data_IF_824747556954
#
_entry.id   IF_824747556954
#
_cell.length_a   1.000
_cell.length_b   1.000
_cell.length_c   1.000
_cell.angle_alpha   90.00
_cell.angle_beta   90.00
_cell.angle_gamma   90.00
#
_symmetry.space_group_name_H-M   'P 1'
#
loop_
_entity.id
_entity.type
_entity.pdbx_description
1 polymer ?
#
# COMPACT_ATOMS: atom_id res chain seq x y z
N UNK A 1 1.21 -28.43 57.53
CA UNK A 1 1.10 -28.79 56.47
C UNK A 1 1.51 -27.18 56.26
N UNK A 2 2.46 -27.03 55.41
CA UNK A 2 3.10 -25.91 55.15
C UNK A 2 4.26 -25.88 53.95
N UNK A 3 5.33 -26.18 54.75
CA UNK A 3 7.02 -26.16 53.79
C UNK A 3 6.98 -27.13 52.75
N UNK A 4 6.42 -28.52 52.76
CA UNK A 4 6.44 -29.20 51.34
C UNK A 4 5.78 -28.56 49.99
N UNK A 5 4.37 -28.04 50.58
CA UNK A 5 3.65 -27.52 49.33
C UNK A 5 3.96 -26.76 48.49
N UNK A 6 5.16 -25.81 49.39
CA UNK A 6 5.67 -24.78 48.72
C UNK A 6 6.71 -25.27 48.24
N UNK A 7 7.45 -26.23 48.04
CA UNK A 7 8.83 -26.75 47.74
C UNK A 7 7.98 -27.43 46.08
N UNK A 8 6.96 -28.25 46.43
CA UNK A 8 6.24 -28.61 45.16
C UNK A 8 5.67 -27.89 44.03
N UNK A 9 5.30 -26.87 44.92
CA UNK A 9 4.79 -25.48 43.95
C UNK A 9 5.60 -24.71 43.35
N UNK A 10 6.72 -24.76 43.96
CA UNK A 10 7.98 -23.72 43.95
C UNK A 10 8.58 -24.65 42.60
N UNK A 11 8.83 -25.94 42.68
CA UNK A 11 9.05 -26.80 41.38
C UNK A 11 8.32 -27.11 40.09
N UNK A 12 7.54 -27.02 40.36
CA UNK A 12 6.08 -27.48 39.35
C UNK A 12 5.84 -25.53 38.77
N UNK A 13 6.26 -24.81 39.39
CA UNK A 13 6.00 -22.80 38.46
C UNK A 13 7.61 -23.10 37.75
N UNK A 14 8.57 -23.89 38.53
CA UNK A 14 10.61 -23.34 37.82
C UNK A 14 10.17 -24.44 36.50
N UNK A 15 9.58 -25.76 36.42
CA UNK A 15 9.57 -25.93 35.33
C UNK A 15 8.41 -25.34 34.11
N UNK A 16 7.56 -24.56 34.55
CA UNK A 16 6.91 -23.91 33.70
C UNK A 16 7.72 -22.94 32.96
N UNK A 17 8.21 -22.05 34.18
CA UNK A 17 9.22 -20.77 33.79
C UNK A 17 10.40 -21.36 32.67
N UNK A 18 11.22 -22.35 32.93
CA UNK A 18 11.91 -22.99 31.72
C UNK A 18 10.82 -23.55 30.55
N UNK A 19 10.18 -24.02 30.62
CA UNK A 19 9.53 -24.40 29.46
C UNK A 19 8.98 -23.10 28.31
N UNK A 20 8.88 -22.21 28.90
CA UNK A 20 8.41 -20.91 28.50
C UNK A 20 9.62 -20.15 27.99
N UNK A 21 10.51 -20.44 28.83
CA UNK A 21 11.52 -19.63 28.62
C UNK A 21 12.21 -20.25 27.05
N UNK A 22 12.02 -21.29 27.06
CA UNK A 22 12.16 -22.22 25.60
C UNK A 22 11.73 -22.18 24.39
N UNK A 23 10.18 -22.11 24.69
CA UNK A 23 8.65 -21.72 23.50
C UNK A 23 9.12 -20.27 23.11
N UNK A 24 9.70 -19.02 23.98
CA UNK A 24 9.47 -17.56 23.30
C UNK A 24 9.89 -17.84 22.32
N UNK A 25 11.74 -17.72 22.01
CA UNK A 25 12.29 -17.85 21.15
C UNK A 25 12.07 -18.41 19.61
N UNK A 26 11.09 -19.84 19.99
CA UNK A 26 10.91 -20.53 19.26
C UNK A 26 9.32 -19.84 18.32
N UNK A 27 8.63 -19.33 19.10
CA UNK A 27 7.58 -19.00 18.52
C UNK A 27 8.01 -17.65 17.76
N UNK A 28 8.73 -16.76 17.96
CA UNK A 28 9.48 -15.47 17.62
C UNK A 28 9.74 -16.01 15.96
N UNK A 29 10.89 -16.83 16.48
CA UNK A 29 11.33 -17.51 15.17
C UNK A 29 9.92 -17.87 13.93
N UNK A 30 9.33 -18.41 14.76
CA UNK A 30 8.17 -19.37 13.43
C UNK A 30 7.45 -18.07 13.32
N UNK A 31 7.03 -16.97 13.86
CA UNK A 31 6.26 -15.76 13.14
C UNK A 31 6.99 -15.08 12.34
N UNK A 32 8.62 -14.87 11.86
CA UNK A 32 9.43 -14.24 11.22
C UNK A 32 8.89 -15.10 10.07
N UNK A 33 9.58 -16.41 10.11
CA UNK A 33 9.59 -17.50 8.88
C UNK A 33 8.08 -17.37 7.91
N UNK A 34 6.98 -16.78 9.05
CA UNK A 34 5.39 -16.70 8.30
C UNK A 34 5.52 -15.59 7.49
N UNK A 35 6.23 -14.02 8.51
CA UNK A 35 6.20 -12.89 7.47
C UNK A 35 6.87 -13.14 6.58
N UNK A 36 8.16 -13.39 6.07
CA UNK A 36 9.06 -13.98 4.90
C UNK A 36 7.95 -15.17 4.11
N UNK A 37 7.81 -15.79 3.98
CA UNK A 37 6.50 -16.83 3.76
C UNK A 37 5.45 -16.15 2.82
N UNK A 38 4.72 -15.42 4.13
CA UNK A 38 3.90 -14.30 3.04
C UNK A 38 4.08 -13.41 1.99
N UNK A 39 5.34 -12.77 2.44
CA UNK A 39 5.97 -11.46 1.86
C UNK A 39 6.32 -12.47 0.09
N UNK A 40 6.89 -13.94 0.44
CA UNK A 40 7.25 -14.07 -0.64
C UNK A 40 6.03 -14.45 -1.84
N UNK A 41 4.97 -14.98 -0.87
CA UNK A 41 3.32 -14.95 -1.47
C UNK A 41 3.12 -14.19 -1.96
N UNK A 42 2.98 -12.74 -1.31
CA UNK A 42 2.57 -11.53 -1.73
C UNK A 42 3.10 -10.98 -3.56
N UNK A 43 4.93 -10.92 -3.30
CA UNK A 43 5.41 -11.36 -4.78
C UNK A 43 4.80 -12.40 -5.59
N UNK A 44 4.68 -13.62 -5.14
CA UNK A 44 3.90 -14.85 -6.51
C UNK A 44 2.93 -14.23 -7.31
N UNK A 45 2.08 -13.26 -6.14
CA UNK A 45 0.40 -13.12 -6.94
C UNK A 45 0.68 -11.78 -7.87
N UNK A 46 2.12 -11.27 -7.46
CA UNK A 46 2.57 -9.49 -8.29
C UNK A 46 2.93 -10.14 -9.78
N UNK A 47 3.64 -11.40 -9.44
CA UNK A 47 3.91 -12.09 -10.51
C UNK A 47 3.20 -12.72 -11.73
N UNK A 48 2.32 -13.42 -10.83
CA UNK A 48 0.92 -13.91 -12.12
C UNK A 48 0.52 -12.62 -12.24
N UNK A 49 -0.08 -11.35 -11.36
CA UNK A 49 -0.97 -10.36 -12.24
C UNK A 49 0.02 -9.84 -13.40
N UNK A 50 1.17 -9.64 -13.13
CA UNK A 50 2.16 -9.48 -13.57
C UNK A 50 1.67 -10.09 -15.49
N UNK A 51 2.38 -11.61 -15.33
CA UNK A 51 1.74 -12.18 -16.64
C UNK A 51 0.77 -11.87 -17.08
N UNK A 52 -0.29 -12.56 -16.42
CA UNK A 52 -2.07 -12.08 -16.95
C UNK A 52 -2.29 -10.66 -17.65
N UNK A 53 -1.72 -9.33 -17.12
CA UNK A 53 -1.71 -8.27 -17.92
C UNK A 53 -0.41 -8.25 -18.78
N UNK A 54 0.28 -9.09 -19.13
CA UNK A 54 1.10 -9.52 -20.48
C UNK A 54 0.62 -9.93 -21.37
N UNK A 55 -0.52 -11.01 -20.99
CA UNK A 55 -0.98 -11.83 -22.02
C UNK A 55 -1.95 -11.21 -22.45
N UNK A 56 -2.65 -10.24 -21.53
CA UNK A 56 -3.90 -9.16 -22.12
C UNK A 56 -3.27 -8.12 -23.09
N UNK A 57 -2.27 -7.39 -22.67
CA UNK A 57 -1.57 -6.24 -22.91
C UNK A 57 -0.42 -6.72 -24.03
N UNK A 58 0.31 -7.71 -24.65
CA UNK A 58 0.89 -8.34 -24.78
C UNK A 58 2.58 -7.46 -24.56
N UNK A 59 2.70 -6.95 -23.43
CA UNK A 59 3.82 -6.45 -22.86
C UNK A 59 3.85 -6.38 -21.28
N UNK A 60 4.38 -6.21 -20.56
CA UNK A 60 4.32 -5.90 -19.29
C UNK A 60 4.23 -4.63 -19.23
N UNK A 61 3.56 -3.89 -17.79
CA UNK A 61 2.74 -2.57 -17.71
C UNK A 61 4.14 -1.77 -17.49
N UNK A 62 3.67 0.04 -17.93
CA UNK A 62 4.33 0.52 -18.16
C UNK A 62 4.80 1.09 -16.41
N UNK A 63 6.39 0.98 -15.99
CA UNK A 63 6.44 1.32 -14.80
C UNK A 63 5.70 2.44 -14.52
N UNK A 64 5.43 3.90 -15.16
CA UNK A 64 4.64 4.89 -14.74
C UNK A 64 4.18 5.61 -16.10
N UNK A 65 2.95 6.31 -16.54
CA UNK A 65 2.61 6.95 -17.44
C UNK A 65 2.98 8.49 -17.27
N UNK A 66 3.76 8.98 -17.57
CA UNK A 66 4.47 10.63 -17.91
C UNK A 66 3.97 10.78 -18.71
N UNK A 67 2.87 12.01 -18.78
CA UNK A 67 2.72 12.78 -20.11
C UNK A 67 3.93 13.63 -20.47
N UNK A 68 4.09 14.28 -21.72
CA UNK A 68 5.55 15.17 -22.23
C UNK A 68 5.55 15.81 -21.44
N UNK A 69 4.47 16.93 -20.64
CA UNK A 69 4.73 17.88 -19.67
C UNK A 69 5.28 17.48 -18.57
N UNK A 70 5.60 16.51 -18.55
CA UNK A 70 5.87 15.80 -17.23
C UNK A 70 5.27 15.61 -16.08
N UNK A 71 4.03 15.57 -16.00
CA UNK A 71 2.80 15.15 -16.01
C UNK A 71 2.67 13.71 -15.65
N UNK A 72 2.69 13.12 -14.29
CA UNK A 72 3.05 11.95 -14.08
C UNK A 72 1.16 11.22 -13.86
N UNK A 73 0.86 10.56 -14.62
CA UNK A 73 -0.25 10.30 -14.01
C UNK A 73 -0.48 8.86 -13.28
N UNK A 74 -0.21 7.34 -13.90
CA UNK A 74 -0.61 6.54 -13.52
C UNK A 74 0.27 5.59 -13.09
N UNK A 75 1.05 4.83 -12.25
CA UNK A 75 2.18 3.78 -12.08
C UNK A 75 1.61 2.18 -12.42
N UNK A 76 2.46 1.39 -12.99
CA UNK A 76 2.14 -0.49 -12.77
C UNK A 76 1.90 -0.52 -11.44
N UNK A 77 1.16 -0.54 -10.74
CA UNK A 77 0.79 -1.08 -9.30
C UNK A 77 -0.32 -1.26 -9.34
N UNK A 78 -1.09 0.49 -10.10
CA UNK A 78 -3.04 0.17 -10.41
C UNK A 78 -2.90 -0.45 -11.99
N UNK A 79 -2.40 -0.95 -12.40
CA UNK A 79 -2.65 -1.64 -13.75
C UNK A 79 -2.84 -3.19 -13.80
N UNK A 80 -2.16 -3.40 -12.76
CA UNK A 80 -1.98 -4.92 -12.57
C UNK A 80 -2.84 -5.16 -11.72
N UNK A 81 -3.97 -4.28 -11.20
CA UNK A 81 -4.88 -4.57 -10.08
C UNK A 81 -5.84 -5.57 -10.56
N UNK A 82 -6.86 -5.45 -11.66
CA UNK A 82 -7.31 -6.31 -12.21
C UNK A 82 -7.30 -7.75 -12.02
N UNK A 83 -5.94 -7.89 -12.35
CA UNK A 83 -4.96 -9.40 -12.51
C UNK A 83 -4.68 -9.82 -10.58
N UNK A 84 -4.64 -8.81 -9.79
CA UNK A 84 -4.10 -9.30 -8.36
C UNK A 84 -5.51 -9.70 -7.56
N UNK A 85 -6.44 -8.90 -7.62
CA UNK A 85 -7.41 -9.39 -6.51
C UNK A 85 -9.08 -9.44 -7.23
N UNK A 86 -9.48 -8.74 -8.25
CA UNK A 86 -10.50 -8.43 -8.47
C UNK A 86 -11.24 -6.99 -8.02
N UNK A 87 -10.10 -6.62 -7.30
CA UNK A 87 -10.50 -5.05 -6.53
C UNK A 87 -11.29 -4.18 -7.96
N UNK A 88 -12.29 -3.53 -7.47
CA UNK A 88 -13.21 -2.44 -8.10
C UNK A 88 -12.39 -1.20 -8.25
N UNK A 89 -11.14 -1.08 -7.11
CA UNK A 89 -10.37 0.23 -7.11
C UNK A 89 -9.84 0.99 -8.43
N UNK A 90 -9.63 -0.20 -9.55
CA UNK A 90 -9.25 0.35 -10.95
C UNK A 90 -10.66 0.96 -11.68
N UNK A 91 -11.16 0.73 -11.41
CA UNK A 91 -12.59 1.36 -12.66
C UNK A 91 -13.35 2.09 -11.66
N UNK A 92 -12.50 2.86 -10.38
CA UNK A 92 -12.73 3.82 -9.74
C UNK A 92 -11.73 5.46 -9.53
N UNK A 93 -10.64 5.01 -10.71
CA UNK A 93 -9.66 5.90 -11.02
C UNK A 93 -10.39 6.75 -12.41
N UNK A 94 -10.11 8.06 -12.34
CA UNK A 94 -10.15 8.79 -13.68
C UNK A 94 -8.51 8.63 -14.51
N UNK A 95 -8.62 7.66 -15.36
CA UNK A 95 -7.22 7.76 -16.36
C UNK A 95 -7.03 9.10 -16.70
N UNK A 96 -7.96 10.30 -16.95
CA UNK A 96 -7.37 11.46 -17.51
C UNK A 96 -7.33 12.49 -16.55
N UNK A 97 -7.38 11.80 -14.56
CA UNK A 97 -6.48 12.82 -14.01
C UNK A 97 -5.05 12.35 -13.69
N UNK A 98 -4.07 13.31 -13.01
CA UNK A 98 -3.20 12.53 -12.57
C UNK A 98 -3.10 11.79 -11.14
N UNK A 99 -2.41 10.79 -10.71
CA UNK A 99 -2.70 10.33 -9.26
C UNK A 99 -3.15 10.87 -8.00
N UNK A 100 -2.22 12.13 -8.16
CA UNK A 100 -2.18 12.67 -6.66
C UNK A 100 -3.42 13.70 -6.67
N UNK A 101 -4.53 13.97 -7.81
CA UNK A 101 -6.03 14.54 -7.54
C UNK A 101 -6.90 14.00 -7.17
N UNK A 102 -7.63 14.83 -6.44
CA UNK A 102 -9.21 14.71 -5.90
C UNK A 102 -9.24 13.23 -5.91
N UNK A 103 -9.90 13.08 -7.16
CA UNK A 103 -10.55 12.02 -7.75
C UNK A 103 -9.80 10.97 -7.48
N UNK A 104 -8.58 10.34 -7.53
CA UNK A 104 -7.61 9.55 -7.57
C UNK A 104 -7.05 8.99 -6.11
N UNK A 105 -6.77 10.13 -5.54
CA UNK A 105 -5.85 9.99 -3.85
C UNK A 105 -6.75 9.04 -3.32
N UNK A 106 -8.23 9.33 -3.35
CA UNK A 106 -9.17 9.04 -2.35
C UNK A 106 -8.64 6.81 -2.55
N UNK A 107 -8.29 7.12 -3.56
CA UNK A 107 -7.95 5.16 -4.68
C UNK A 107 -6.82 4.88 -4.03
N UNK A 108 -5.87 5.84 -3.96
CA UNK A 108 -4.71 5.57 -3.62
C UNK A 108 -4.31 5.48 -1.87
N UNK A 109 -5.46 6.04 -0.71
CA UNK A 109 -4.99 5.80 0.09
C UNK A 109 -5.70 4.05 0.93
N UNK A 110 -5.87 3.72 0.25
CA UNK A 110 -6.29 2.05 0.32
C UNK A 110 -4.85 1.49 0.30
N UNK A 111 -4.92 0.62 1.72
CA UNK A 111 -3.89 -0.49 1.69
C UNK A 111 -3.77 -1.38 1.01
N UNK A 112 -3.06 -1.70 0.02
CA UNK A 112 -3.09 -3.23 -0.63
C UNK A 112 -2.11 -4.26 -0.12
N UNK A 113 -2.67 -5.59 1.00
CA UNK A 113 -2.51 -5.78 1.72
C UNK A 113 -0.91 -6.87 0.47
N UNK A 114 -1.32 -7.12 -0.68
CA UNK A 114 -0.48 -7.89 -1.32
C UNK A 114 0.63 -6.86 -1.76
N UNK A 115 0.47 -5.35 -1.67
CA UNK A 115 2.04 -4.75 -1.66
C UNK A 115 2.43 -4.32 -0.45
N UNK A 116 2.07 -5.03 0.68
CA UNK A 116 3.03 -4.78 2.00
C UNK A 116 3.55 -5.73 2.28
N UNK A 117 4.42 -5.67 3.39
CA UNK A 117 5.08 -6.99 3.75
C UNK A 117 4.63 -6.95 5.98
N UNK A 118 3.95 -8.19 6.31
CA UNK A 118 3.40 -8.04 7.38
C UNK A 118 4.37 -7.83 8.66
N UNK A 119 4.40 -7.10 9.71
CA UNK A 119 5.39 -6.97 10.73
C UNK A 119 5.81 -4.89 10.22
N UNK A 120 6.04 -4.76 8.99
CA UNK A 120 6.51 -3.28 8.80
C UNK A 120 5.45 -2.08 9.31
N UNK A 121 5.64 -1.40 10.50
CA UNK A 121 4.76 -0.85 10.99
C UNK A 121 3.94 0.07 10.18
N UNK A 122 4.51 0.65 9.35
CA UNK A 122 4.64 1.77 8.42
C UNK A 122 3.73 1.79 7.17
N UNK A 123 2.63 1.67 7.60
CA UNK A 123 1.41 1.66 6.40
C UNK A 123 0.66 2.78 5.39
N UNK A 124 1.14 4.00 5.76
CA UNK A 124 0.77 5.34 5.24
C UNK A 124 1.52 6.32 5.19
N UNK A 125 1.57 7.15 4.34
CA UNK A 125 2.47 8.92 4.50
C UNK A 125 1.63 9.60 5.51
N UNK A 126 2.45 10.64 5.60
CA UNK A 126 2.08 11.30 6.36
C UNK A 126 0.67 12.08 5.60
N UNK A 127 0.79 12.21 4.21
CA UNK A 127 -0.32 12.53 3.67
C UNK A 127 -1.32 11.63 3.95
N UNK A 128 -1.59 10.26 4.50
CA UNK A 128 -2.33 9.09 4.07
C UNK A 128 -2.37 8.57 3.39
N UNK A 129 -1.34 8.57 1.88
CA UNK A 129 -1.41 7.61 0.77
C UNK A 129 -0.94 6.11 1.50
N UNK A 130 -1.60 5.23 0.73
CA UNK A 130 -1.17 3.47 1.47
C UNK A 130 0.38 2.99 0.59
N UNK A 131 0.84 2.32 1.66
CA UNK A 131 2.40 2.62 0.90
C UNK A 131 2.65 1.24 0.13
N UNK A 132 3.61 1.12 -0.49
CA UNK A 132 4.21 0.07 -1.02
C UNK A 132 5.13 -0.66 -0.07
N UNK A 133 5.53 -2.42 -0.26
CA UNK A 133 6.88 -2.72 0.43
C UNK A 133 7.67 -3.31 -0.66
N UNK A 134 7.56 -3.21 -2.21
CA UNK A 134 7.54 -3.52 -3.56
C UNK A 134 8.26 -2.71 -4.32
N UNK A 135 9.02 -2.56 -5.15
CA UNK A 135 9.19 -1.85 -6.24
C UNK A 135 9.69 -2.50 -7.33
N UNK A 136 9.82 -2.14 -8.90
CA UNK A 136 10.03 -2.40 -9.72
C UNK A 136 11.65 -2.36 -10.40
N UNK A 137 11.97 -3.20 -11.21
CA UNK A 137 13.16 -3.50 -11.83
C UNK A 137 13.22 -1.84 -12.67
N UNK A 138 14.40 -0.95 -13.04
CA UNK A 138 13.87 0.10 -13.84
C UNK A 138 14.14 -0.39 -15.20
N UNK A 139 14.81 -1.61 -15.45
CA UNK A 139 15.14 -1.90 -16.96
C UNK A 139 13.48 -2.54 -17.72
N UNK A 140 12.86 -2.63 -16.87
CA UNK A 140 11.49 -3.46 -17.09
C UNK A 140 10.53 -2.74 -16.68
N UNK A 141 10.20 -2.42 -15.96
CA UNK A 141 8.96 -0.82 -15.43
C UNK A 141 9.86 0.34 -15.07
N UNK A 142 9.76 1.00 -16.19
CA UNK A 142 10.41 2.37 -16.80
C UNK A 142 9.38 3.45 -16.89
N UNK A 143 9.94 4.42 -17.00
CA UNK A 143 8.73 5.53 -17.46
C UNK A 143 8.10 4.96 -19.44
N UNK A 144 6.94 5.19 -19.24
CA UNK A 144 6.09 4.96 -20.32
C UNK A 144 6.71 3.67 -21.27
N UNK A 145 7.33 3.00 -20.44
CA UNK A 145 7.98 1.43 -21.19
C UNK A 145 7.15 -0.14 -21.59
N UNK A 146 7.20 -0.56 -22.31
CA UNK A 146 6.51 -1.78 -22.92
C UNK A 146 6.85 -2.99 -23.37
N UNK A 147 7.63 -3.38 -22.37
CA UNK A 147 8.66 -4.12 -22.54
C UNK A 147 8.09 -5.72 -22.38
N UNK A 148 8.33 -6.40 -23.35
CA UNK A 148 8.09 -7.71 -23.68
C UNK A 148 8.81 -8.86 -23.04
N UNK A 149 8.30 -10.06 -22.84
CA UNK A 149 9.15 -11.12 -22.94
C UNK A 149 10.31 -11.74 -23.58
N UNK A 150 9.97 -11.43 -24.35
CA UNK A 150 11.11 -12.09 -25.74
C UNK A 150 12.29 -10.54 -25.94
N UNK A 151 12.43 -9.52 -25.18
CA UNK A 151 13.43 -8.65 -24.86
C UNK A 151 14.35 -9.37 -23.79
N UNK A 152 13.50 -10.20 -23.05
CA UNK A 152 14.85 -10.59 -21.73
C UNK A 152 16.20 -11.61 -22.64
N UNK A 153 16.40 -10.79 -23.22
CA UNK A 153 17.85 -12.13 -24.16
C UNK A 153 18.31 -12.85 -22.99
N UNK A 154 18.75 -12.96 -21.82
CA UNK A 154 19.44 -13.21 -20.73
C UNK A 154 18.15 -14.59 -19.65
N UNK A 155 17.09 -14.55 -20.57
CA UNK A 155 15.93 -15.61 -20.12
C UNK A 155 15.01 -14.81 -19.00
N UNK A 156 13.72 -15.09 -19.15
CA UNK A 156 13.05 -15.01 -18.14
C UNK A 156 13.58 -15.12 -16.14
N UNK A 157 14.04 -16.23 -16.28
CA UNK A 157 14.21 -16.92 -15.32
C UNK A 157 16.14 -16.55 -14.68
N UNK A 158 16.58 -15.56 -15.57
CA UNK A 158 17.11 -14.65 -14.93
C UNK A 158 17.33 -12.92 -15.18
N UNK A 159 16.27 -12.93 -14.97
CA UNK A 159 15.43 -11.17 -14.84
C UNK A 159 14.59 -10.79 -14.01
N UNK A 160 14.95 -10.34 -13.47
CA UNK A 160 14.25 -9.81 -12.03
C UNK A 160 13.03 -8.67 -12.45
N UNK A 161 11.95 -8.73 -12.05
CA UNK A 161 10.82 -7.52 -12.06
C UNK A 161 10.57 -6.94 -10.71
N UNK A 162 10.58 -7.28 -9.40
CA UNK A 162 10.18 -6.70 -8.08
C UNK A 162 11.33 -7.34 -7.47
N UNK A 163 10.97 -6.21 -6.18
CA UNK A 163 11.97 -6.75 -5.30
C UNK A 163 10.95 -5.85 -3.91
N UNK A 164 11.89 -6.41 -2.90
CA UNK A 164 11.42 -6.12 -1.16
C UNK A 164 11.87 -4.49 -1.44
N UNK A 165 11.93 -3.47 -0.91
CA UNK A 165 12.65 -2.86 -0.45
C UNK A 165 12.79 -2.27 1.17
N UNK A 166 13.91 -1.73 1.73
CA UNK A 166 14.54 -1.36 2.82
C UNK A 166 13.65 -0.40 3.30
N UNK A 167 13.49 0.69 2.62
CA UNK A 167 12.76 1.63 3.55
C UNK A 167 12.55 2.67 2.54
N UNK A 168 12.77 4.08 2.65
CA UNK A 168 11.81 5.11 1.61
C UNK A 168 10.52 4.76 0.61
N UNK A 169 10.12 3.91 1.90
CA UNK A 169 8.49 3.56 0.99
C UNK A 169 8.17 4.55 0.69
N UNK A 170 7.05 4.20 -0.71
CA UNK A 170 6.40 5.03 -1.81
C UNK A 170 4.63 4.60 -1.86
N UNK A 171 3.97 5.65 -1.99
CA UNK A 171 2.51 5.26 -1.92
C UNK A 171 2.50 4.38 -3.03
N UNK A 172 1.84 3.42 -2.78
CA UNK A 172 1.92 2.42 -4.24
C UNK A 172 1.34 2.74 -5.29
N UNK A 173 0.01 4.08 -5.30
CA UNK A 173 -0.18 4.55 -6.26
C UNK A 173 0.96 5.91 -7.26
N UNK A 174 2.34 5.57 -6.86
CA UNK A 174 3.02 6.56 -7.47
C UNK A 174 3.68 6.14 -8.32
N UNK A 175 3.87 6.99 -9.52
CA UNK A 175 4.23 6.07 -10.86
C UNK A 175 5.63 6.08 -11.13
N UNK A 176 6.57 6.71 -10.06
CA UNK A 176 7.81 6.05 -10.01
C UNK A 176 8.22 5.09 -9.11
N UNK A 177 7.20 3.97 -8.96
CA UNK A 177 7.41 2.73 -8.37
C UNK A 177 8.49 1.94 -8.89
N UNK A 178 9.83 2.61 -8.60
CA UNK A 178 11.29 1.03 -9.51
C UNK A 178 12.23 2.07 -8.60
N UNK A 179 13.38 1.05 -8.55
CA UNK A 179 14.78 1.85 -8.28
C UNK A 179 15.84 1.17 -8.58
N UNK A 180 16.78 1.39 -8.77
CA UNK A 180 18.20 0.46 -9.04
C UNK A 180 18.62 -0.72 -8.07
N UNK A 181 18.41 -1.78 -8.45
CA UNK A 181 18.83 -2.84 -7.49
C UNK A 181 19.91 -2.30 -6.59
N UNK A 182 20.94 -1.83 -7.02
CA UNK A 182 22.41 -1.95 -6.25
C UNK A 182 22.95 -2.73 -6.36
N UNK A 183 24.24 -2.91 -5.45
CA UNK A 183 25.82 -3.81 -5.34
C UNK A 183 25.30 -4.70 -4.39
N UNK A 184 24.44 -4.01 -2.95
CA UNK A 184 24.56 -4.90 -2.00
C UNK A 184 23.13 -4.22 -1.70
N UNK A 185 22.21 -5.71 -0.67
CA UNK A 185 21.00 -5.47 -0.21
C UNK A 185 21.04 -5.06 1.27
N UNK A 186 19.61 -4.44 1.62
CA UNK A 186 19.99 -4.10 3.17
C UNK A 186 20.79 -2.83 3.27
N UNK A 187 21.76 -2.28 2.55
CA UNK A 187 22.58 -1.28 2.19
C UNK A 187 22.17 -0.07 2.58
N UNK A 188 21.26 0.70 3.54
CA UNK A 188 20.44 1.75 3.99
C UNK A 188 19.21 2.26 3.56
N UNK A 189 18.66 2.84 3.74
CA UNK A 189 16.84 2.77 3.33
C UNK A 189 15.98 3.07 1.97
N UNK A 190 17.35 3.17 1.07
CA UNK A 190 16.76 3.43 -0.50
C UNK A 190 17.73 1.86 -1.49
N UNK A 191 18.24 1.01 -0.43
CA UNK A 191 18.20 -0.39 -0.85
C UNK A 191 17.20 -1.09 -1.21
N UNK A 192 17.26 -2.41 -1.65
CA UNK A 192 16.56 -3.42 -1.67
C UNK A 192 16.61 -4.56 -0.42
N UNK A 193 15.70 -5.26 -0.02
CA UNK A 193 16.01 -6.19 1.60
C UNK A 193 14.66 -5.87 2.22
N UNK A 194 15.03 -6.95 3.49
CA UNK A 194 14.28 -6.29 4.67
C UNK A 194 15.39 -6.49 5.59
N UNK A 195 15.65 -5.12 6.58
CA UNK A 195 16.84 -5.43 7.55
C UNK A 195 16.35 -6.75 8.28
N UNK A 196 15.39 -6.99 9.19
CA UNK A 196 15.08 -8.27 10.10
C UNK A 196 15.38 -9.69 9.37
N UNK A 197 15.52 -9.62 8.16
CA UNK A 197 15.29 -10.74 7.64
C UNK A 197 17.29 -11.26 6.80
N UNK A 198 18.03 -9.91 7.29
CA UNK A 198 19.30 -9.93 6.52
C UNK A 198 19.39 -10.19 5.00
N UNK A 199 18.40 -9.80 4.18
CA UNK A 199 18.17 -9.89 2.97
C UNK A 199 16.81 -9.89 2.57
N UNK A 200 16.65 -10.36 1.00
CA UNK A 200 15.33 -9.93 0.52
C UNK A 200 14.74 -10.71 -0.69
N UNK A 201 13.65 -10.82 -0.61
CA UNK A 201 13.54 -12.11 -2.01
C UNK A 201 13.40 -10.17 -3.08
N UNK A 202 13.56 -11.22 -4.40
CA UNK A 202 13.31 -10.46 -5.80
C UNK A 202 12.21 -12.00 -6.60
N UNK A 203 11.31 -11.39 -7.27
CA UNK A 203 10.35 -11.67 -7.88
C UNK A 203 11.23 -11.94 -9.56
N UNK A 204 11.57 -13.09 -10.31
CA UNK A 204 11.80 -13.28 -11.54
C UNK A 204 10.53 -12.93 -12.54
N UNK A 205 11.20 -13.24 -13.77
CA UNK A 205 9.80 -12.99 -14.39
C UNK A 205 9.53 -14.43 -15.35
N UNK A 206 10.08 -15.22 -14.75
CA UNK A 206 9.06 -17.02 -14.38
C UNK A 206 8.21 -16.83 -13.36
N UNK A 207 8.00 -15.76 -13.09
CA UNK A 207 7.47 -16.23 -11.37
C UNK A 207 7.71 -16.63 -10.59
N UNK A 208 9.09 -16.90 -10.38
CA UNK A 208 9.81 -17.47 -9.42
C UNK A 208 10.30 -16.81 -8.33
N UNK A 209 10.26 -16.87 -6.80
CA UNK A 209 10.74 -15.95 -5.72
C UNK A 209 11.98 -16.47 -5.49
N UNK A 210 13.28 -15.95 -5.77
CA UNK A 210 14.64 -16.27 -5.08
C UNK A 210 14.96 -14.98 -3.66
N UNK A 211 15.16 -15.93 -2.41
CA UNK A 211 15.95 -15.05 -1.81
C UNK A 211 17.47 -14.65 -2.13
N UNK A 212 17.68 -13.47 -1.71
CA UNK A 212 19.38 -12.95 -1.63
C UNK A 212 19.69 -12.53 -0.46
N UNK A 213 20.94 -13.04 0.31
CA UNK A 213 21.25 -12.44 1.66
C UNK A 213 22.03 -10.87 1.52
N UNK A 214 22.40 -10.32 2.53
CA UNK A 214 23.09 -9.08 2.21
C UNK A 214 24.32 -9.43 1.94
N UNK A 215 25.22 -10.71 2.31
CA UNK A 215 26.26 -11.01 1.97
C UNK A 215 26.06 -11.50 0.36
N UNK A 216 25.13 -11.47 -0.62
CA UNK A 216 24.93 -11.95 -1.86
C UNK A 216 26.82 -11.10 -2.74
N UNK A 217 27.27 -12.11 -3.11
CA UNK A 217 28.29 -11.07 -4.19
C UNK A 217 27.91 -9.84 -5.20
N UNK A 218 28.42 -9.03 -4.96
CA UNK A 218 28.38 -7.91 -5.63
C UNK A 218 28.13 -7.98 -7.47
N UNK A 219 28.72 -9.12 -7.78
CA UNK A 219 28.90 -9.60 -9.05
C UNK A 219 27.70 -10.07 -9.51
N UNK A 220 27.33 -10.82 -8.91
CA UNK A 220 25.42 -11.47 -8.92
C UNK A 220 24.66 -10.23 -9.12
N UNK A 221 24.52 -9.35 -8.37
CA UNK A 221 23.73 -8.28 -8.22
C UNK A 221 23.79 -7.34 -9.35
N UNK A 222 25.28 -7.02 -9.84
CA UNK A 222 25.78 -6.20 -11.06
C UNK A 222 24.95 -7.27 -12.46
N UNK A 223 25.10 -8.56 -12.34
CA UNK A 223 24.45 -9.57 -13.59
C UNK A 223 22.64 -9.41 -13.53
N UNK A 224 21.97 -9.27 -12.26
CA UNK A 224 21.01 -8.79 -12.25
C UNK A 224 20.06 -7.42 -12.54
N UNK A 225 21.59 -6.35 -12.34
CA UNK A 225 21.33 -5.17 -12.92
C UNK A 225 21.36 -4.85 -14.32
N UNK A 226 22.19 -5.58 -14.69
CA UNK A 226 22.67 -5.57 -16.50
C UNK A 226 21.77 -5.84 -17.06
N UNK A 227 20.15 -7.19 -17.00
CA UNK A 227 19.35 -7.64 -17.29
C UNK A 227 18.29 -6.75 -18.34
N UNK A 228 19.18 -7.46 -19.78
CA UNK A 228 17.87 -6.38 -20.79
C UNK A 228 16.58 -6.16 -20.84
N UNK A 229 15.68 -5.74 -21.12
CA UNK A 229 16.29 -4.23 -22.32
C UNK A 229 17.00 -3.54 -21.61
N UNK A 230 18.14 -2.55 -21.74
CA UNK A 230 18.52 -1.36 -21.08
C UNK A 230 18.12 0.07 -21.63
N UNK A 231 17.00 0.53 -21.03
CA UNK A 231 16.52 1.64 -20.92
C UNK A 231 17.70 3.29 -20.57
N UNK A 232 16.90 4.24 -21.35
CA UNK A 232 18.33 5.36 -21.40
C UNK A 232 18.10 5.60 -19.98
N UNK A 233 18.93 6.74 -19.45
CA UNK A 233 19.00 7.11 -18.23
C UNK A 233 17.86 8.30 -18.15
N UNK A 234 17.61 8.90 -18.99
CA UNK A 234 16.34 9.89 -18.90
C UNK A 234 14.44 8.56 -19.07
N UNK A 235 14.58 7.74 -19.03
CA UNK A 235 13.39 6.85 -19.02
C UNK A 235 13.96 6.22 -17.52
N UNK A 236 14.78 6.33 -17.16
CA UNK A 236 14.71 5.33 -15.70
C UNK A 236 14.57 6.60 -15.03
N UNK A 237 14.87 8.17 -14.95
CA UNK A 237 14.78 9.20 -14.12
C UNK A 237 13.72 9.15 -13.33
N UNK A 238 13.89 8.94 -11.66
CA UNK A 238 13.00 9.48 -10.67
C UNK A 238 13.01 10.76 -10.10
N UNK A 239 12.04 11.67 -9.67
CA UNK A 239 11.74 12.74 -9.13
C UNK A 239 12.55 12.27 -7.75
N UNK A 240 13.54 13.92 -7.19
CA UNK A 240 14.35 13.56 -5.89
C UNK A 240 13.04 13.98 -4.82
N UNK A 241 11.95 12.91 -4.95
CA UNK A 241 10.69 12.84 -4.22
C UNK A 241 10.69 11.96 -2.95
N UNK A 242 10.62 12.50 -1.27
CA UNK A 242 10.38 11.86 -0.08
C UNK A 242 9.08 11.84 0.03
N UNK A 243 8.63 10.33 1.01
CA UNK A 243 7.69 10.54 1.32
C UNK A 243 7.77 9.91 2.72
N UNK A 244 6.98 11.47 3.70
CA UNK A 244 7.32 11.15 4.95
C UNK A 244 6.21 9.78 5.67
N UNK A 245 6.50 9.24 6.37
CA UNK A 245 5.80 7.97 7.28
C UNK A 245 5.56 7.70 8.66
N UNK A 246 5.67 9.43 9.41
CA UNK A 246 5.82 9.15 10.75
C UNK A 246 4.60 8.59 11.53
N UNK A 247 4.69 6.91 11.64
CA UNK A 247 3.72 6.33 12.44
C UNK A 247 2.23 7.06 12.37
N UNK A 248 1.78 7.37 11.50
CA UNK A 248 0.29 7.64 11.00
C UNK A 248 -0.73 6.60 11.08
N UNK A 249 -1.87 7.14 11.88
CA UNK A 249 -2.92 6.16 12.43
C UNK A 249 -3.85 7.04 11.32
N UNK A 250 -4.67 5.90 11.02
CA UNK A 250 -5.96 6.25 10.68
C UNK A 250 -7.12 5.89 11.96
N UNK A 251 -8.13 6.43 12.16
CA UNK A 251 -9.24 6.39 12.71
C UNK A 251 -10.23 6.82 12.04
N UNK A 252 -11.64 6.26 11.87
CA UNK A 252 -13.34 6.84 11.15
C UNK A 252 -14.00 6.97 12.39
N UNK A 253 -14.82 7.73 12.17
CA UNK A 253 -16.33 7.91 13.11
C UNK A 253 -17.18 7.97 12.45
N UNK A 254 -18.52 7.47 12.45
CA UNK A 254 -19.63 7.17 11.94
C UNK A 254 -20.40 7.81 12.23
N UNK A 255 -21.07 8.91 11.14
CA UNK A 255 -21.80 10.29 11.05
C UNK A 255 -22.98 9.33 11.67
N UNK A 256 -24.24 10.53 11.82
CA UNK A 256 -25.31 10.20 12.00
C UNK A 256 -26.25 9.88 10.47
N UNK A 257 -27.26 9.01 10.02
CA UNK A 257 -27.54 9.28 8.91
C UNK A 257 -29.38 8.42 9.11
N UNK A 258 -30.80 8.35 8.09
CA UNK A 258 -31.11 7.81 8.08
C UNK A 258 -30.52 6.33 8.28
N UNK A 259 -31.49 5.33 8.87
CA UNK A 259 -31.89 4.16 9.65
C UNK A 259 -31.93 3.20 8.33
N UNK A 260 -32.74 3.65 7.74
CA UNK A 260 -33.13 3.16 6.16
C UNK A 260 -31.73 3.88 4.91
N UNK A 261 -30.89 4.16 5.34
CA UNK A 261 -30.36 5.62 4.58
C UNK A 261 -29.64 4.43 3.65
N UNK A 262 -29.74 5.26 2.48
CA UNK A 262 -29.34 5.23 0.91
C UNK A 262 -27.36 4.82 0.68
N UNK A 263 -26.51 5.74 1.86
CA UNK A 263 -25.03 5.39 2.00
C UNK A 263 -24.80 5.09 3.33
N UNK A 264 -23.12 4.99 3.75
CA UNK A 264 -23.33 5.33 4.79
C UNK A 264 -21.89 6.32 5.19
N UNK A 265 -22.07 7.21 6.35
CA UNK A 265 -21.25 8.41 5.88
C UNK A 265 -20.50 8.06 7.23
N UNK A 266 -19.21 8.98 7.44
CA UNK A 266 -18.39 8.68 8.40
C UNK A 266 -17.04 9.76 7.72
N UNK A 267 -16.65 9.94 9.04
CA UNK A 267 -15.15 11.04 9.25
C UNK A 267 -13.87 10.07 9.02
N UNK A 268 -13.02 10.12 8.10
CA UNK A 268 -11.87 9.65 8.33
C UNK A 268 -10.63 10.78 8.69
N UNK A 269 -10.03 10.29 9.69
CA UNK A 269 -8.84 11.44 10.27
C UNK A 269 -7.53 10.72 10.30
N UNK A 270 -6.64 11.03 10.05
CA UNK A 270 -5.31 10.89 10.52
C UNK A 270 -4.57 11.82 11.09
N UNK A 271 -3.94 11.07 12.37
CA UNK A 271 -3.32 11.10 13.59
C UNK A 271 -1.42 10.93 13.47
N UNK A 272 -1.01 11.42 13.86
CA UNK A 272 0.40 11.16 14.26
C UNK A 272 0.47 10.30 15.46
N UNK A 273 1.84 9.75 16.35
CA UNK A 273 2.33 9.13 16.56
C UNK A 273 1.99 9.78 18.35
N UNK A 274 1.72 10.87 18.16
CA UNK A 274 0.70 11.12 19.72
C UNK A 274 -0.22 11.70 19.69
N UNK A 275 -1.04 10.94 18.60
CA UNK A 275 -2.83 11.04 18.21
C UNK A 275 -3.30 12.14 18.50
N UNK A 276 -2.29 13.25 17.34
CA UNK A 276 -2.88 14.87 17.51
C UNK A 276 -3.32 14.48 15.50
N UNK A 277 -4.68 14.72 15.97
CA UNK A 277 -5.06 15.20 14.21
C UNK A 277 -4.35 15.73 13.56
N UNK A 278 -3.94 15.48 11.98
CA UNK A 278 -3.13 15.75 10.88
C UNK A 278 -4.28 16.56 9.97
N UNK A 279 -5.40 15.99 9.91
CA UNK A 279 -5.93 15.42 8.56
C UNK A 279 -7.57 15.16 9.39
N UNK A 280 -8.54 15.67 8.23
CA UNK A 280 -10.07 15.42 8.85
C UNK A 280 -10.44 15.37 6.98
N UNK A 281 -11.64 14.33 6.84
CA UNK A 281 -11.94 14.49 6.07
C UNK A 281 -13.62 13.92 6.17
N UNK A 282 -14.47 14.45 5.24
CA UNK A 282 -16.00 13.50 5.67
C UNK A 282 -16.27 12.84 4.02
N UNK A 283 -16.48 11.84 4.49
CA UNK A 283 -16.92 10.60 3.04
C UNK A 283 -18.74 9.86 3.58
N UNK A 284 -18.68 9.55 2.09
CA UNK A 284 -19.72 8.72 2.15
C UNK A 284 -19.42 7.71 1.29
N UNK A 285 -19.43 5.67 1.79
CA UNK A 285 -19.61 4.91 1.37
C UNK A 285 -20.82 4.77 0.61
N UNK A 286 -20.65 4.69 -0.61
CA UNK A 286 -21.70 4.86 -1.82
C UNK A 286 -21.93 3.08 -2.48
N UNK A 287 -22.86 2.64 -2.43
CA UNK A 287 -22.88 1.21 -3.05
C UNK A 287 -23.15 1.49 -5.02
N UNK A 288 -22.25 1.02 -5.64
CA UNK A 288 -22.06 1.28 -6.79
C UNK A 288 -23.09 0.57 -7.57
N UNK A 289 -23.45 -0.70 -7.25
CA UNK A 289 -24.37 -1.54 -7.65
C UNK A 289 -25.70 -0.73 -8.57
N UNK A 290 -25.68 0.64 -7.82
CA UNK A 290 -27.31 1.25 -7.99
C UNK A 290 -27.14 1.97 -9.56
N UNK A 291 -26.01 2.52 -9.39
CA UNK A 291 -25.18 3.52 -10.35
C UNK A 291 -25.33 3.18 -11.86
N UNK A 292 -27.28 3.48 -12.42
CA UNK A 292 -27.24 2.82 -13.37
C UNK A 292 -26.29 3.58 -14.95
N UNK A 293 -25.12 3.02 -14.87
CA UNK A 293 -23.85 3.84 -16.21
C UNK A 293 -24.00 2.24 -17.44
N UNK A 294 -24.16 3.39 -18.35
CA UNK A 294 -24.19 2.57 -19.69
C UNK A 294 -23.24 1.71 -20.25
N UNK A 295 -22.32 1.78 -19.52
CA UNK A 295 -21.06 0.62 -19.24
C UNK A 295 -20.79 -0.23 -18.27
N UNK A 296 -20.85 -1.64 -18.18
CA UNK A 296 -20.82 -2.76 -17.13
C UNK A 296 -19.49 -2.64 -16.76
N UNK A 297 -19.55 -1.36 -15.61
CA UNK A 297 -18.23 -1.10 -14.26
C UNK A 297 -18.34 -2.74 -13.55
N UNK A 298 -17.47 -3.70 -13.58
CA UNK A 298 -17.40 -4.91 -12.73
C UNK A 298 -17.94 -4.57 -11.58
N UNK A 299 -18.99 -5.39 -10.82
CA UNK A 299 -19.26 -5.37 -9.59
C UNK A 299 -18.66 -5.10 -8.59
N UNK A 300 -18.49 -4.11 -7.55
CA UNK A 300 -17.92 -3.46 -6.51
C UNK A 300 -18.84 -3.11 -5.59
N UNK A 301 -18.17 -3.85 -4.30
CA UNK A 301 -18.83 -3.10 -3.04
C UNK A 301 -18.86 -1.79 -2.41
N UNK A 302 -19.44 -1.65 -1.67
CA UNK A 302 -19.13 0.50 -1.10
C UNK A 302 -18.13 0.49 -1.34
N UNK A 303 -17.53 1.89 -1.73
CA UNK A 303 -16.25 2.60 -1.68
C UNK A 303 -16.83 4.11 -1.13
N UNK A 304 -15.76 4.58 -0.89
CA UNK A 304 -15.80 5.65 -0.17
C UNK A 304 -15.91 7.18 -1.30
N UNK A 305 -16.32 8.31 -1.43
CA UNK A 305 -16.74 9.06 -2.13
C UNK A 305 -16.08 10.43 -1.24
N UNK A 306 -15.20 11.49 -1.35
CA UNK A 306 -14.91 12.49 -0.36
C UNK A 306 -15.49 13.13 -0.74
N UNK A 307 -17.04 13.73 0.29
CA UNK A 307 -17.73 14.94 0.55
C UNK A 307 -16.93 16.44 0.28
N UNK A 308 -16.01 16.42 1.22
CA UNK A 308 -15.37 17.84 1.35
C UNK A 308 -14.34 17.38 2.54
N UNK A 309 -13.06 17.68 2.45
CA UNK A 309 -11.79 17.63 3.11
C UNK A 309 -12.39 19.26 4.26
N UNK A 310 -12.11 18.40 5.37
CA UNK A 310 -11.98 19.47 6.62
C UNK A 310 -10.87 20.68 7.06
N UNK A 311 -10.76 21.64 7.06
CA UNK A 311 -9.37 22.35 7.98
C UNK A 311 -10.39 23.17 9.18
N UNK A 312 -9.01 24.12 8.99
CA UNK A 312 -9.54 25.21 10.95
C UNK A 312 -10.79 26.16 10.78
N UNK A 313 -10.76 26.38 9.22
CA UNK A 313 -11.69 27.00 9.08
C UNK A 313 -12.93 26.60 7.91
N UNK A 314 -12.93 25.80 8.04
CA UNK A 314 -14.26 25.33 7.08
C UNK A 314 -15.48 25.52 7.46
N UNK A 315 -16.90 26.39 6.82
CA UNK A 315 -17.89 26.50 7.39
C UNK A 315 -18.69 24.60 7.73
N UNK A 316 -18.44 24.27 8.55
CA UNK A 316 -18.69 22.69 8.47
C UNK A 316 -20.63 22.57 7.92
N UNK A 317 -21.46 23.75 8.79
CA UNK A 317 -22.79 23.21 8.72
C UNK A 317 -23.09 23.80 7.30
N UNK A 318 -22.08 24.80 6.39
CA UNK A 318 -22.26 25.14 5.06
C UNK A 318 -22.20 23.67 4.50
N UNK A 319 -21.13 23.69 5.04
CA UNK A 319 -20.45 22.41 3.57
C UNK A 319 -21.50 20.97 3.98
N UNK A 320 -22.06 20.43 5.17
CA UNK A 320 -23.04 19.57 5.37
C UNK A 320 -24.06 19.93 4.68
N UNK A 321 -24.47 21.11 4.41
CA UNK A 321 -26.40 21.13 4.01
C UNK A 321 -25.87 21.60 2.54
N UNK A 322 -24.84 21.61 2.11
CA UNK A 322 -24.02 21.16 0.60
C UNK A 322 -23.84 19.90 0.10
N UNK A 323 -23.88 18.87 1.15
CA UNK A 323 -23.45 17.73 0.52
C UNK A 323 -24.66 16.53 0.97
N UNK A 324 -24.32 15.28 -0.02
CA UNK A 324 -25.45 14.39 -0.12
C UNK A 324 -26.25 13.51 1.63
N UNK A 325 -25.23 13.78 2.49
CA UNK A 325 -25.39 13.75 3.89
C UNK A 325 -26.90 14.18 4.26
N UNK A 326 -26.81 15.47 3.89
CA UNK A 326 -27.81 16.92 4.00
C UNK A 326 -29.53 15.70 3.93
N UNK A 327 -29.41 15.44 2.66
CA UNK A 327 -30.64 14.69 2.37
C UNK A 327 -30.69 13.42 2.77
N UNK A 328 -29.29 12.52 3.75
CA UNK A 328 -29.77 11.88 4.50
C UNK A 328 -30.04 11.82 5.65
N UNK A 329 -30.39 12.74 6.46
CA UNK A 329 -30.33 12.93 7.68
C UNK A 329 -31.44 13.78 7.93
N UNK A 330 -31.88 13.51 9.16
CA UNK A 330 -33.01 14.26 9.79
C UNK A 330 -32.02 15.70 10.08
N UNK A 331 -33.14 16.73 10.45
CA UNK A 331 -32.07 18.28 11.19
C UNK A 331 -32.19 18.06 12.59
N UNK A 332 -32.27 17.26 13.01
CA UNK A 332 -31.97 16.39 14.68
C UNK A 332 -30.12 15.64 14.21
N UNK A 333 -30.06 15.16 13.62
CA UNK A 333 -29.18 14.18 13.20
C UNK A 333 -28.10 14.88 12.41
N UNK A 334 -28.33 15.86 11.68
CA UNK A 334 -27.49 16.78 10.99
C UNK A 334 -26.51 17.73 11.95
N UNK A 335 -27.56 18.11 13.09
CA UNK A 335 -27.02 19.23 14.44
C UNK A 335 -26.15 18.39 14.91
N UNK A 336 -26.62 17.02 15.23
CA UNK A 336 -25.77 15.97 16.08
C UNK A 336 -23.85 15.97 15.12
N UNK A 337 -24.19 15.67 14.02
CA UNK A 337 -22.76 15.37 13.02
C UNK A 337 -22.37 16.88 13.33
N UNK A 338 -22.85 18.24 13.25
CA UNK A 338 -22.25 19.06 12.85
C UNK A 338 -21.26 19.14 14.36
N UNK A 339 -22.23 19.23 15.22
CA UNK A 339 -21.21 19.31 16.73
C UNK A 339 -20.04 18.09 16.95
N UNK A 340 -20.35 17.47 16.47
CA UNK A 340 -19.10 16.07 15.94
C UNK A 340 -18.42 16.41 15.69
N UNK A 341 -17.99 17.08 14.27
CA UNK A 341 -17.31 17.57 13.24
C UNK A 341 -16.18 18.91 14.06
N UNK A 342 -17.61 20.02 14.42
CA UNK A 342 -16.82 20.62 14.90
C UNK A 342 -15.98 20.58 16.22
N UNK A 343 -16.28 20.13 17.09
CA UNK A 343 -15.64 18.93 18.25
C UNK A 343 -13.88 18.82 17.55
N UNK A 344 -14.42 17.81 16.49
CA UNK A 344 -13.03 17.21 16.34
C UNK A 344 -12.06 18.22 15.22
N UNK A 345 -12.87 19.97 14.42
CA UNK A 345 -12.02 20.39 13.77
C UNK A 345 -11.47 21.01 14.61
N UNK A 346 -11.65 21.49 16.23
CA UNK A 346 -10.64 22.13 17.12
C UNK A 346 -9.26 21.34 17.35
N UNK A 347 -9.19 20.08 16.87
CA UNK A 347 -7.49 19.34 17.50
C UNK A 347 -6.86 19.31 15.80
N UNK A 348 -7.49 20.17 14.77
CA UNK A 348 -6.37 20.30 13.59
C UNK A 348 -5.24 21.01 13.66
N UNK A 349 -4.22 21.22 13.01
CA UNK A 349 -2.99 21.83 13.21
C UNK A 349 -3.45 23.76 13.03
#
# INVERSE_FOLDING_TARGET
MTRQRWLELGVVAGIVLLLLALLLPAVHRAREEARKSSSKNNLKQIGLALHNYHETHRCLPPGGIIREDGVAMHGWMIMIIPFLDASPLYNMIDFNEPWDRPHNWTVYEFPIPSYQIFGVDTHFTSTGYGLTHYLGNPNQLHRNSHVTFDQMENGIENTWLIGEVAGNYQPWGYPFNWRPLGTRLCNGPDSFGHFPWDGGHLLLADVSVTFFSNETSPEILKQLMGAPPIPTSEQTVTPDKRFETDDIKRYEVKLQSDSDGRNIYYVRGLQNSEEKLLRMEVLSLVDYEKIQTEEPRSKGGPYPELLFRVDRNTDITARLKESSLSEDSTPEQLAANVKTLQALQKQLP
#
